data_IF_543626814815
#
_entry.id   IF_543626814815
#
_cell.length_a   1.000
_cell.length_b   1.000
_cell.length_c   1.000
_cell.angle_alpha   90.00
_cell.angle_beta   90.00
_cell.angle_gamma   90.00
#
_symmetry.space_group_name_H-M   'P 1'
#
loop_
_entity.id
_entity.type
_entity.pdbx_description
1 polymer ?
#
# COMPACT_ATOMS: atom_id res chain seq x y z
N UNK A 1 6.39 3.74 -11.02
CA UNK A 1 5.58 2.65 -9.84
C UNK A 1 4.68 1.56 -10.42
N UNK A 2 5.93 1.19 -11.62
CA UNK A 2 5.18 0.19 -12.54
C UNK A 2 4.82 -1.44 -12.07
N UNK A 3 5.87 -1.77 -10.79
CA UNK A 3 5.75 -2.80 -9.90
C UNK A 3 5.84 -2.65 -8.86
N UNK A 4 4.84 -3.78 -7.79
CA UNK A 4 4.48 -3.48 -6.99
C UNK A 4 4.71 -5.20 -6.02
N UNK A 5 5.15 -5.20 -5.21
CA UNK A 5 5.69 -6.10 -4.03
C UNK A 5 4.77 -6.21 -2.93
N UNK A 6 3.48 -7.66 -3.07
CA UNK A 6 2.56 -7.38 -2.04
C UNK A 6 2.96 -8.43 -1.59
N UNK A 7 2.56 -8.08 -0.05
CA UNK A 7 2.92 -9.03 1.12
C UNK A 7 1.75 -9.21 1.92
N UNK A 8 1.49 -10.45 2.44
CA UNK A 8 0.09 -10.81 2.83
C UNK A 8 0.49 -11.28 4.31
N UNK A 9 -0.04 -10.60 5.41
CA UNK A 9 0.44 -11.14 6.52
C UNK A 9 -0.26 -12.39 7.13
N UNK A 10 0.29 -13.62 7.81
CA UNK A 10 -1.12 -14.83 8.06
C UNK A 10 -1.59 -14.51 9.04
N UNK A 11 -2.62 -13.43 8.62
CA UNK A 11 -3.79 -13.17 9.57
C UNK A 11 -4.79 -12.94 9.20
N UNK A 12 -6.14 -12.50 9.24
CA UNK A 12 -7.59 -12.30 9.09
C UNK A 12 -7.62 -10.88 9.68
N UNK A 13 -8.12 -9.95 9.03
CA UNK A 13 -8.62 -8.58 9.87
C UNK A 13 -10.30 -8.66 9.22
N UNK A 14 -10.89 -8.08 10.28
CA UNK A 14 -12.34 -7.87 9.75
C UNK A 14 -12.32 -5.89 8.89
N UNK A 15 -12.86 -6.00 8.52
CA UNK A 15 -13.04 -4.91 7.91
C UNK A 15 -13.73 -3.66 8.71
N UNK A 16 -14.98 -4.20 9.64
CA UNK A 16 -15.70 -3.85 10.46
C UNK A 16 -14.93 -3.07 11.82
N UNK A 17 -14.07 -4.05 12.02
CA UNK A 17 -13.46 -4.12 13.23
C UNK A 17 -12.01 -2.66 13.19
N UNK A 18 -11.98 -2.60 11.65
CA UNK A 18 -10.66 -1.34 11.33
C UNK A 18 -11.64 -0.35 11.42
N UNK A 19 -12.81 -0.26 10.72
CA UNK A 19 -13.60 0.87 10.61
C UNK A 19 -13.73 1.59 11.82
N UNK A 20 -14.12 0.47 13.14
CA UNK A 20 -14.63 1.11 14.28
C UNK A 20 -13.02 1.73 15.23
N UNK A 21 -12.43 1.70 14.52
CA UNK A 21 -10.63 2.06 14.57
C UNK A 21 -10.79 3.77 14.36
N UNK A 22 -11.15 3.76 13.41
CA UNK A 22 -10.90 5.24 12.63
C UNK A 22 -11.72 6.15 13.92
N UNK A 23 -10.61 7.48 13.65
CA UNK A 23 -10.93 8.36 14.64
C UNK A 23 -10.55 10.08 13.99
N UNK A 24 -11.51 11.17 13.91
CA UNK A 24 -11.18 12.27 13.45
C UNK A 24 -10.14 12.51 13.28
N UNK A 25 -8.68 12.30 13.80
CA UNK A 25 -7.85 12.53 13.59
C UNK A 25 -7.02 12.07 12.02
N UNK A 26 -7.65 10.48 11.53
CA UNK A 26 -7.74 10.16 10.18
C UNK A 26 -8.16 10.41 9.22
N UNK A 27 -9.34 11.63 9.33
CA UNK A 27 -10.01 11.82 8.10
C UNK A 27 -9.15 12.99 7.27
N UNK A 28 -8.90 12.41 6.28
CA UNK A 28 -8.02 13.29 5.41
C UNK A 28 -9.44 14.63 4.74
N UNK A 29 -8.21 16.11 4.04
CA UNK A 29 -8.92 16.78 3.35
C UNK A 29 -9.78 16.18 2.08
N UNK A 30 -9.46 15.02 1.55
CA UNK A 30 -9.29 14.49 0.12
C UNK A 30 -7.35 14.72 -0.76
N UNK A 31 -7.24 15.88 -0.12
CA UNK A 31 -5.68 16.67 -0.71
C UNK A 31 -5.06 15.17 -1.49
N UNK A 32 -4.91 14.29 -1.04
CA UNK A 32 -4.01 13.21 -1.76
C UNK A 32 -4.63 12.57 -2.80
N UNK A 33 -6.07 12.23 -2.49
CA UNK A 33 -6.70 11.71 -3.98
C UNK A 33 -6.86 12.76 -5.06
N UNK A 34 -7.35 14.36 -4.78
CA UNK A 34 -7.42 14.99 -5.43
C UNK A 34 -5.81 15.17 -6.63
N UNK A 35 -4.48 15.05 -5.75
CA UNK A 35 -3.09 15.07 -6.08
C UNK A 35 -3.11 13.84 -7.13
N UNK A 36 -3.53 12.63 -6.84
CA UNK A 36 -3.08 11.41 -7.20
C UNK A 36 -4.61 11.79 -8.77
N UNK A 37 -5.28 12.29 -8.65
CA UNK A 37 -6.45 12.38 -9.85
C UNK A 37 -5.60 12.81 -10.72
N UNK A 38 -5.67 14.03 -10.57
CA UNK A 38 -4.91 15.05 -11.08
C UNK A 38 -3.71 14.36 -12.22
N UNK A 39 -2.58 13.78 -11.71
CA UNK A 39 -1.68 12.92 -12.03
C UNK A 39 -1.81 11.94 -13.42
N UNK A 40 -2.91 11.30 -12.79
CA UNK A 40 -3.30 10.02 -13.99
C UNK A 40 -4.54 10.80 -14.44
N UNK A 41 -5.07 11.66 -14.76
CA UNK A 41 -5.82 12.72 -15.84
C UNK A 41 -4.42 12.93 -16.95
N UNK A 42 -3.55 13.57 -16.58
CA UNK A 42 -2.51 13.78 -17.78
C UNK A 42 -1.65 12.42 -18.06
N UNK A 43 -2.22 11.02 -17.34
CA UNK A 43 -1.24 9.88 -17.90
C UNK A 43 0.53 9.82 -16.63
N UNK A 44 0.20 10.80 -16.08
CA UNK A 44 1.60 10.91 -15.45
C UNK A 44 1.40 9.97 -13.98
N UNK A 45 2.63 9.69 -14.00
CA UNK A 45 3.20 8.66 -12.58
C UNK A 45 2.73 9.15 -11.26
N UNK A 46 2.05 8.91 -10.63
CA UNK A 46 1.46 9.56 -9.12
C UNK A 46 2.85 9.25 -8.02
N UNK A 47 3.37 10.07 -7.11
CA UNK A 47 4.60 10.37 -6.34
C UNK A 47 3.52 9.13 -5.23
N UNK A 48 4.45 7.71 -5.13
CA UNK A 48 4.67 7.55 -4.14
C UNK A 48 3.86 7.68 -2.75
N UNK A 49 4.35 8.41 -2.22
CA UNK A 49 4.10 9.45 -0.95
C UNK A 49 2.39 10.06 -0.98
N UNK A 50 2.06 10.24 -2.20
CA UNK A 50 0.58 10.44 -2.28
C UNK A 50 -0.54 9.71 -2.19
N UNK A 51 0.15 8.31 -2.20
CA UNK A 51 -0.56 6.45 -1.52
C UNK A 51 -1.19 6.82 -0.61
N UNK A 52 -2.11 7.57 0.06
CA UNK A 52 -2.56 7.90 1.60
C UNK A 52 -3.62 6.40 1.70
N UNK A 53 -3.82 6.20 2.77
CA UNK A 53 -5.04 5.18 3.45
C UNK A 53 -5.28 5.69 5.13
N UNK A 54 -6.27 6.26 5.46
CA UNK A 54 -6.58 6.88 6.78
C UNK A 54 -6.81 5.60 7.86
N UNK A 55 -7.03 4.10 7.10
CA UNK A 55 -7.03 3.41 8.36
C UNK A 55 -5.60 2.25 8.63
N UNK A 56 -4.47 3.20 8.14
CA UNK A 56 -3.68 2.82 8.18
C UNK A 56 -2.78 2.67 9.61
N UNK A 57 -3.27 3.96 10.08
CA UNK A 57 -2.81 3.85 11.59
C UNK A 57 -3.32 3.11 12.74
N UNK A 58 -4.62 2.43 12.48
CA UNK A 58 -5.75 1.93 13.58
C UNK A 58 -5.38 0.21 13.21
N UNK A 59 -5.08 -0.01 12.20
CA UNK A 59 -4.52 -1.32 11.46
C UNK A 59 -3.08 -1.82 12.26
N UNK A 60 -2.21 -1.29 11.86
CA UNK A 60 -0.29 -0.54 12.59
C UNK A 60 -0.89 -0.70 14.33
N UNK A 61 -1.59 0.13 14.72
CA UNK A 61 -1.45 0.14 16.07
C UNK A 61 -2.25 -1.78 16.50
N UNK A 62 -3.28 -2.17 15.75
CA UNK A 62 -4.29 -3.26 16.50
C UNK A 62 -3.09 -4.47 16.27
N UNK A 63 -2.72 -4.63 15.00
CA UNK A 63 -2.29 -5.55 14.71
C UNK A 63 -0.56 -5.74 14.17
N UNK A 64 -0.36 -6.77 15.48
CA UNK A 64 1.64 -6.55 15.39
C UNK A 64 2.10 -7.25 14.69
N UNK A 65 1.40 -8.20 13.98
CA UNK A 65 1.63 -8.99 12.89
C UNK A 65 1.75 -8.03 11.71
N UNK A 66 0.79 -7.21 10.97
CA UNK A 66 0.75 -6.28 10.05
C UNK A 66 2.36 -4.67 10.28
N UNK A 67 2.32 -4.81 11.24
CA UNK A 67 3.51 -3.86 12.19
C UNK A 67 4.62 -4.41 11.48
N UNK A 68 4.65 -5.65 11.96
CA UNK A 68 6.15 -6.18 11.67
C UNK A 68 6.16 -7.07 10.25
N UNK A 69 5.46 -7.48 9.73
CA UNK A 69 5.50 -7.55 8.13
C UNK A 69 5.65 -6.03 7.43
N UNK A 70 5.36 -5.03 7.72
CA UNK A 70 5.82 -3.53 7.28
C UNK A 70 6.96 -3.24 7.68
N UNK A 71 7.50 -3.42 8.93
CA UNK A 71 9.16 -2.94 9.23
C UNK A 71 9.95 -4.16 7.87
N UNK A 72 9.84 -5.17 7.85
CA UNK A 72 10.20 -6.51 7.37
C UNK A 72 10.34 -6.11 5.98
N UNK A 73 9.71 -5.62 5.15
CA UNK A 73 9.63 -4.73 4.33
C UNK A 73 10.39 -3.62 3.99
N UNK A 74 10.25 -2.62 4.85
CA UNK A 74 11.23 -1.81 4.86
C UNK A 74 12.84 -2.28 5.00
N UNK A 75 13.34 -2.86 5.62
CA UNK A 75 14.47 -3.59 6.33
C UNK A 75 14.97 -4.05 4.69
N UNK A 76 14.25 -5.09 4.33
CA UNK A 76 14.20 -5.71 3.10
C UNK A 76 14.77 -4.97 1.74
N UNK A 77 14.53 -3.61 1.81
CA UNK A 77 14.77 -1.80 0.77
C UNK A 77 13.38 -1.97 0.20
N UNK A 78 12.39 -1.79 0.77
CA UNK A 78 10.93 -1.01 -0.13
C UNK A 78 11.89 0.32 0.56
N UNK A 79 10.96 1.25 -0.33
CA UNK A 79 11.71 2.96 0.35
C UNK A 79 10.14 3.62 0.76
N UNK A 80 9.38 3.20 0.28
CA UNK A 80 7.62 3.03 1.13
C UNK A 80 6.65 2.16 1.07
N UNK A 81 5.79 1.61 2.48
CA UNK A 81 5.38 0.28 2.61
C UNK A 81 3.65 0.68 3.03
N UNK A 82 2.45 0.43 2.37
CA UNK A 82 1.26 1.26 2.55
C UNK A 82 0.70 -0.01 2.74
N UNK A 83 -0.53 -0.09 3.54
CA UNK A 83 -1.91 -0.62 3.93
C UNK A 83 -2.43 -0.80 2.38
N UNK A 84 -3.02 -1.95 1.85
CA UNK A 84 -4.21 -1.98 1.03
C UNK A 84 -5.75 -2.24 1.40
N UNK A 85 -6.32 -1.42 1.17
CA UNK A 85 -7.50 -1.34 1.76
C UNK A 85 -7.78 -1.10 3.57
N UNK A 86 -8.59 -2.43 3.88
CA UNK A 86 -8.61 -2.55 5.57
C UNK A 86 -7.44 -3.30 5.90
N UNK A 87 -7.04 -4.24 5.41
CA UNK A 87 -5.24 -4.85 5.26
C UNK A 87 -6.18 -6.26 5.33
N UNK A 88 -5.62 -7.57 5.36
CA UNK A 88 -4.16 -7.30 6.09
C UNK A 88 -2.88 -7.04 5.10
N UNK A 89 -3.03 -7.18 3.69
CA UNK A 89 -2.52 -6.75 2.46
C UNK A 89 -1.17 -5.47 2.94
N UNK A 90 0.06 -5.46 2.64
CA UNK A 90 0.85 -4.51 2.34
C UNK A 90 1.31 -4.29 1.03
N UNK A 91 1.86 -3.31 0.92
CA UNK A 91 2.25 -2.61 -0.89
C UNK A 91 3.74 -1.99 -0.75
N UNK A 92 4.02 -2.01 -1.77
CA UNK A 92 5.34 -1.99 -1.54
C UNK A 92 5.69 -1.34 -3.38
N UNK A 93 5.71 0.09 -3.80
CA UNK A 93 6.19 0.46 -5.15
C UNK A 93 7.51 0.34 -5.62
N UNK A 94 7.67 0.07 -6.76
CA UNK A 94 9.15 -0.01 -7.14
C UNK A 94 8.88 0.65 -8.71
N UNK A 95 10.20 1.27 -9.03
CA UNK A 95 10.55 1.59 -10.24
C UNK A 95 11.13 0.71 -11.23
N UNK A 96 11.85 -0.25 -10.41
CA UNK A 96 12.82 -0.98 -11.23
C UNK A 96 12.56 -3.13 -10.24
N UNK A 97 12.29 -3.33 -11.89
CA UNK A 97 12.06 -4.88 -11.59
C UNK A 97 12.79 -5.32 -10.48
N UNK A 98 14.51 -5.67 -10.79
CA UNK A 98 15.31 -6.23 -10.20
C UNK A 98 15.10 -5.95 -8.79
N UNK A 99 14.97 -4.89 -8.62
CA UNK A 99 14.70 -4.54 -7.11
C UNK A 99 13.73 -4.81 -6.18
N UNK A 100 12.55 -4.73 -6.70
CA UNK A 100 11.35 -5.78 -6.78
C UNK A 100 11.54 -7.01 -6.43
N UNK A 101 11.83 -7.61 -7.50
CA UNK A 101 11.92 -9.09 -7.35
C UNK A 101 13.09 -9.90 -6.10
N UNK A 102 14.54 -8.58 -5.97
CA UNK A 102 15.25 -8.86 -4.58
C UNK A 102 14.37 -9.18 -3.44
N UNK A 103 13.89 -7.91 -2.99
CA UNK A 103 12.68 -7.72 -1.81
C UNK A 103 11.83 -8.89 -1.44
N UNK A 104 10.64 -9.15 -2.43
CA UNK A 104 10.12 -9.82 -2.74
C UNK A 104 11.15 -11.86 -2.48
N UNK A 105 11.77 -12.02 -2.75
CA UNK A 105 12.92 -13.23 -2.20
C UNK A 105 13.64 -13.36 -1.25
N UNK A 106 14.20 -12.17 -0.57
CA UNK A 106 14.53 -11.71 0.60
C UNK A 106 12.78 -12.17 1.76
N UNK A 107 11.66 -11.82 1.95
CA UNK A 107 10.73 -11.43 2.47
C UNK A 107 10.65 -13.39 2.41
N UNK A 108 10.39 -13.83 1.31
CA UNK A 108 10.30 -15.05 0.66
C UNK A 108 10.73 -16.35 2.03
N UNK A 109 12.09 -15.66 1.64
CA UNK A 109 12.72 -16.01 2.85
C UNK A 109 12.76 -16.13 4.27
N UNK A 110 11.74 -15.03 5.10
CA UNK A 110 11.63 -15.06 5.83
C UNK A 110 9.97 -15.98 6.23
N UNK A 111 9.82 -16.38 5.20
CA UNK A 111 8.82 -17.35 5.13
C UNK A 111 6.81 -16.30 4.48
N UNK A 112 7.18 -15.14 4.61
CA UNK A 112 6.22 -14.72 4.25
C UNK A 112 5.32 -14.87 3.05
N UNK A 113 3.88 -14.91 2.48
CA UNK A 113 3.27 -14.83 1.80
C UNK A 113 3.74 -13.49 1.04
N UNK A 114 4.24 -13.80 0.00
CA UNK A 114 4.76 -12.19 -1.01
C UNK A 114 4.27 -12.60 -2.62
N UNK A 115 3.73 -11.82 -3.20
CA UNK A 115 3.41 -11.59 -5.06
C UNK A 115 3.99 -10.33 -5.70
N UNK A 116 5.21 -10.48 -6.33
CA UNK A 116 5.26 -9.35 -7.12
C UNK A 116 4.61 -9.45 -8.34
N UNK A 117 3.65 -7.94 -8.67
CA UNK A 117 2.96 -7.77 -9.71
C UNK A 117 3.25 -6.24 -10.20
N UNK A 118 2.14 -5.89 -11.11
CA UNK A 118 2.57 -4.72 -11.87
C UNK A 118 1.42 -3.92 -11.55
N UNK A 119 1.28 -2.45 -11.50
CA UNK A 119 0.40 -2.25 -12.14
C UNK A 119 -0.87 -1.77 -13.10
N UNK A 120 -1.97 -1.51 -13.24
CA UNK A 120 -2.44 -1.43 -14.00
C UNK A 120 -3.08 0.27 -14.37
N UNK A 121 -3.05 0.57 -15.89
CA UNK A 121 -3.13 2.09 -15.50
C UNK A 121 -4.76 2.44 -16.44
N UNK A 122 -5.21 3.03 -15.27
CA UNK A 122 -6.73 3.35 -16.67
C UNK A 122 -6.87 4.64 -17.59
N UNK A 123 -7.55 4.55 -18.48
CA UNK A 123 -7.85 5.01 -19.36
C UNK A 123 -8.19 7.03 -19.07
N UNK A 124 -7.49 7.71 -19.62
CA UNK A 124 -8.28 9.17 -19.67
C UNK A 124 -10.05 9.32 -19.48
N UNK A 125 -10.74 9.67 -18.88
CA UNK A 125 -12.00 9.20 -18.30
C UNK A 125 -12.65 7.68 -17.75
N UNK A 126 -11.67 7.01 -17.06
CA UNK A 126 -12.51 5.93 -16.44
C UNK A 126 -12.58 6.56 -14.80
N UNK A 127 -11.63 7.39 -14.88
CA UNK A 127 -11.80 7.48 -13.04
C UNK A 127 -12.40 9.43 -13.04
N UNK A 128 -13.57 8.93 -11.97
CA UNK A 128 -14.01 10.36 -11.60
C UNK A 128 -13.92 9.99 -10.25
N UNK A 129 -14.23 11.63 -9.32
CA UNK A 129 -13.91 11.95 -7.97
C UNK A 129 -15.19 12.42 -7.93
N UNK A 130 -16.03 11.87 -6.62
CA UNK A 130 -17.16 12.96 -6.02
C UNK A 130 -16.78 14.02 -5.33
#
# INVERSE_FOLDING_TARGET
>A
MRWLVLLKPAIAVSTAAVFRRLTPTDYTSGVHTQTVYRVLQVKGEPNPEDLHNGLERGVLECYPEVAQARAAMLTAGATLVRLSGSGPTLFAPFSDLTRAAQVRDSLRTQGYEVYLTRAIYPNVGDIDIL
#
